data_IF_748165971917
#
_entry.id   IF_748165971917
#
_cell.length_a   1.000
_cell.length_b   1.000
_cell.length_c   1.000
_cell.angle_alpha   90.00
_cell.angle_beta   90.00
_cell.angle_gamma   90.00
#
_symmetry.space_group_name_H-M   'P 1'
#
loop_
_entity.id
_entity.type
_entity.pdbx_description
1 polymer ?
#
# COMPACT_ATOMS: atom_id res chain seq x y z
N UNK A 1 -39.86 -4.52 -1.78
CA UNK A 1 -38.11 -4.06 -1.47
C UNK A 1 -37.76 -3.64 -2.28
N UNK A 2 -37.13 -2.44 -2.25
CA UNK A 2 -36.32 -1.23 -2.57
C UNK A 2 -35.03 -1.91 -3.06
N UNK A 3 -34.43 -2.11 -4.67
CA UNK A 3 -33.33 -2.63 -4.93
C UNK A 3 -32.41 -1.67 -4.25
N UNK A 4 -31.51 -1.60 -3.75
CA UNK A 4 -30.52 -1.01 -3.29
C UNK A 4 -29.59 -0.70 -4.90
N UNK A 5 -29.63 0.88 -4.75
CA UNK A 5 -28.71 1.47 -6.14
C UNK A 5 -27.54 1.00 -5.69
N UNK A 6 -26.67 0.67 -6.75
CA UNK A 6 -25.34 0.37 -6.55
C UNK A 6 -24.41 1.88 -6.38
N UNK A 7 -25.03 2.83 -6.07
CA UNK A 7 -24.35 3.82 -5.76
C UNK A 7 -24.56 4.36 -3.79
N UNK A 8 -25.63 3.79 -3.80
CA UNK A 8 -25.59 3.51 -2.03
C UNK A 8 -24.96 2.93 -1.23
N UNK A 9 -24.11 1.89 -1.82
CA UNK A 9 -24.04 0.55 -2.18
C UNK A 9 -22.32 1.48 -0.66
N UNK A 10 -22.00 0.47 0.40
CA UNK A 10 -21.17 1.04 0.96
C UNK A 10 -20.14 0.43 -0.08
N UNK A 11 -18.80 1.68 0.11
CA UNK A 11 -17.57 1.29 -0.53
C UNK A 11 -16.84 0.14 0.05
N UNK A 12 -16.78 -0.76 0.86
CA UNK A 12 -15.94 -1.27 1.35
C UNK A 12 -16.36 -2.95 0.75
N UNK A 13 -17.92 -2.54 0.64
CA UNK A 13 -18.72 -3.70 0.05
C UNK A 13 -18.53 -3.60 -1.61
N UNK A 14 -18.45 -2.65 -2.33
CA UNK A 14 -17.78 -2.53 -3.69
C UNK A 14 -17.14 -2.94 -3.77
N UNK A 15 -15.32 -2.91 -2.73
CA UNK A 15 -14.49 -2.87 -3.18
C UNK A 15 -14.41 -4.51 -3.14
N UNK A 16 -14.51 -5.20 -2.00
CA UNK A 16 -15.02 -6.70 -1.78
C UNK A 16 -15.24 -7.48 -2.85
N UNK A 17 -16.88 -6.75 -3.73
CA UNK A 17 -16.77 -6.82 -4.86
C UNK A 17 -16.16 -7.11 -6.02
N UNK A 18 -16.09 -6.02 -6.43
CA UNK A 18 -14.66 -5.61 -7.16
C UNK A 18 -13.51 -6.88 -7.76
N UNK A 19 -12.99 -6.88 -5.90
CA UNK A 19 -12.01 -7.92 -5.47
C UNK A 19 -11.72 -8.94 -6.19
N UNK A 20 -13.69 -10.00 -5.76
CA UNK A 20 -13.85 -11.14 -6.22
C UNK A 20 -14.18 -11.15 -7.94
N UNK A 21 -14.53 -10.38 -8.33
CA UNK A 21 -15.07 -9.99 -9.72
C UNK A 21 -13.59 -10.14 -10.78
N UNK A 22 -12.46 -9.37 -10.27
CA UNK A 22 -11.56 -8.62 -11.16
C UNK A 22 -10.39 -9.32 -10.77
N UNK A 23 -9.96 -9.75 -9.73
CA UNK A 23 -8.84 -9.84 -8.80
C UNK A 23 -9.01 -11.86 -8.39
N UNK A 24 -9.75 -12.34 -7.96
CA UNK A 24 -9.77 -13.77 -7.49
C UNK A 24 -9.71 -14.62 -8.71
N UNK A 25 -8.46 -15.53 -8.82
CA UNK A 25 -8.29 -16.33 -10.36
C UNK A 25 -7.47 -15.31 -11.21
N UNK A 26 -6.83 -14.36 -11.22
CA UNK A 26 -6.22 -13.18 -12.14
C UNK A 26 -5.46 -13.08 -11.60
N UNK A 27 -5.03 -12.75 -10.04
CA UNK A 27 -3.58 -12.19 -9.19
C UNK A 27 -3.27 -13.42 -8.54
N UNK A 28 -1.83 -13.28 -8.28
CA UNK A 28 -1.19 -14.49 -7.22
C UNK A 28 -1.79 -14.71 -6.26
N UNK A 29 -1.91 -15.40 -4.98
CA UNK A 29 -2.32 -15.65 -3.81
C UNK A 29 -1.99 -14.36 -2.64
N UNK A 30 -0.84 -14.11 -3.06
CA UNK A 30 0.32 -12.93 -2.42
C UNK A 30 -0.64 -11.78 -2.63
N UNK A 31 -1.08 -11.46 -4.08
CA UNK A 31 -1.31 -10.06 -4.01
C UNK A 31 -2.63 -10.06 -3.83
N UNK A 32 -3.26 -11.03 -4.09
CA UNK A 32 -4.80 -11.12 -3.50
C UNK A 32 -4.96 -10.79 -1.74
N UNK A 33 -3.77 -11.40 -1.19
CA UNK A 33 -4.12 -11.16 0.44
C UNK A 33 -3.63 -9.87 0.55
N UNK A 34 -2.63 -9.19 -0.47
CA UNK A 34 -2.92 -7.41 0.00
C UNK A 34 -3.94 -6.99 -0.10
N UNK A 35 -4.78 -7.21 -1.38
CA UNK A 35 -6.26 -6.67 -1.39
C UNK A 35 -7.47 -6.75 -0.05
N UNK A 36 -7.15 -7.78 0.07
CA UNK A 36 -7.83 -8.11 1.08
C UNK A 36 -7.73 -7.55 2.45
N UNK A 37 -6.40 -7.46 2.27
CA UNK A 37 -5.89 -6.52 3.74
C UNK A 37 -6.30 -5.21 3.21
N UNK A 38 -5.90 -4.78 1.88
CA UNK A 38 -6.43 -3.55 1.82
C UNK A 38 -8.18 -3.28 2.11
N UNK A 39 -9.23 -4.56 1.81
CA UNK A 39 -10.47 -4.25 2.07
C UNK A 39 -10.74 -3.96 3.93
N UNK A 40 -10.24 -4.88 4.22
CA UNK A 40 -9.88 -4.83 5.77
C UNK A 40 -9.51 -3.40 6.84
N UNK A 41 -8.91 -2.75 6.09
CA UNK A 41 -8.41 -1.39 6.38
C UNK A 41 -9.65 -0.09 6.34
N UNK A 42 -10.31 -0.38 4.94
CA UNK A 42 -11.71 0.22 4.20
C UNK A 42 -12.47 0.08 5.29
N UNK A 43 -12.60 -0.76 5.41
CA UNK A 43 -13.93 -1.24 6.49
C UNK A 43 -13.42 -0.50 7.92
N UNK A 44 -12.19 -1.23 8.84
CA UNK A 44 -11.71 -0.60 9.86
C UNK A 44 -11.84 1.38 9.71
N UNK A 45 -11.13 2.24 8.63
CA UNK A 45 -11.36 3.60 8.55
C UNK A 45 -12.71 4.20 7.93
N UNK A 46 -13.52 3.40 7.31
CA UNK A 46 -14.40 3.72 6.25
C UNK A 46 -15.76 3.30 6.25
N UNK A 47 -16.64 2.73 7.79
CA UNK A 47 -17.11 1.87 7.52
C UNK A 47 -18.51 2.01 6.59
N UNK A 48 -19.15 2.97 6.89
CA UNK A 48 -19.91 4.04 6.55
C UNK A 48 -19.92 4.83 5.20
N UNK A 49 -18.83 4.52 4.48
CA UNK A 49 -18.28 5.71 3.33
C UNK A 49 -19.53 4.82 2.13
N UNK A 50 -20.32 6.22 1.35
CA UNK A 50 -21.07 4.92 0.39
C UNK A 50 -19.94 5.33 -0.79
N UNK A 51 -20.25 4.83 -2.19
CA UNK A 51 -19.44 5.10 -3.12
C UNK A 51 -19.51 6.14 -3.74
N UNK A 52 -20.97 6.28 -4.12
CA UNK A 52 -21.64 7.91 -4.25
C UNK A 52 -20.80 9.25 -3.33
N UNK A 53 -20.58 9.20 -2.31
CA UNK A 53 -19.70 10.06 -1.16
C UNK A 53 -18.32 10.24 -1.71
N UNK A 54 -17.88 9.32 -2.44
CA UNK A 54 -16.40 9.19 -2.23
C UNK A 54 -16.16 10.22 -3.43
N UNK A 55 -15.56 11.76 -2.59
CA UNK A 55 -15.04 12.82 -3.07
C UNK A 55 -13.36 13.21 -3.20
N UNK A 56 -12.50 14.33 -3.36
CA UNK A 56 -11.07 14.16 -3.51
C UNK A 56 -11.09 14.44 -2.36
N UNK A 57 -11.88 15.36 -1.28
CA UNK A 57 -11.50 15.34 0.05
C UNK A 57 -11.35 13.99 0.68
N UNK A 58 -12.35 13.45 0.54
CA UNK A 58 -12.89 11.96 1.31
C UNK A 58 -12.04 11.11 1.40
N UNK A 59 -11.46 10.98 0.17
CA UNK A 59 -10.39 9.91 -0.43
C UNK A 59 -9.05 10.40 -0.07
N UNK A 60 -8.55 11.97 0.00
CA UNK A 60 -7.81 12.34 0.77
C UNK A 60 -7.76 11.72 2.23
N UNK A 61 -8.83 12.17 3.09
CA UNK A 61 -8.52 11.97 4.54
C UNK A 61 -8.64 10.43 4.69
N UNK A 62 -9.22 9.74 3.97
CA UNK A 62 -8.99 8.27 3.86
C UNK A 62 -7.28 7.85 4.06
N UNK A 63 -7.04 8.28 2.98
CA UNK A 63 -5.59 8.21 2.43
C UNK A 63 -4.87 8.39 3.96
N UNK A 64 -5.04 9.92 4.27
CA UNK A 64 -4.40 10.37 5.44
C UNK A 64 -4.57 9.68 6.89
N UNK A 65 -5.76 8.71 6.95
CA UNK A 65 -6.03 8.30 8.07
C UNK A 65 -5.36 7.36 8.64
N UNK A 66 -5.28 6.39 6.82
CA UNK A 66 -4.19 5.28 6.92
C UNK A 66 -2.55 5.71 7.15
N UNK A 67 -2.39 7.07 6.27
CA UNK A 67 -0.59 7.18 6.41
C UNK A 67 -0.40 7.95 8.66
N UNK A 68 -1.45 7.74 9.22
CA UNK A 68 -0.94 7.91 10.46
C UNK A 68 -0.09 6.77 11.19
N UNK A 69 -0.27 5.56 10.59
CA UNK A 69 -0.22 4.14 11.20
C UNK A 69 0.76 3.60 10.13
N UNK A 70 0.82 4.23 8.86
CA UNK A 70 1.67 3.40 7.67
C UNK A 70 2.74 3.93 7.32
N UNK A 71 3.97 3.62 6.72
CA UNK A 71 5.04 4.44 5.67
C UNK A 71 4.28 4.86 4.68
N UNK A 72 4.97 5.88 4.19
CA UNK A 72 4.53 6.40 3.03
C UNK A 72 4.58 5.92 1.94
N UNK A 73 5.61 4.83 1.62
CA UNK A 73 5.72 3.31 0.86
C UNK A 73 3.86 2.70 0.48
N UNK A 74 4.10 2.25 1.77
CA UNK A 74 2.91 1.36 2.12
C UNK A 74 1.37 1.87 2.14
N UNK A 75 0.99 3.10 2.38
CA UNK A 75 0.21 4.30 1.48
C UNK A 75 -0.01 4.21 0.72
N UNK A 76 1.25 4.58 -0.26
CA UNK A 76 1.17 4.41 -1.76
C UNK A 76 0.48 3.35 -2.18
N UNK A 77 0.98 2.05 -1.81
CA UNK A 77 0.55 0.57 -2.21
C UNK A 77 -0.95 0.70 -2.11
N UNK A 78 -1.45 1.18 -1.07
CA UNK A 78 -3.15 0.93 -0.95
C UNK A 78 -4.01 2.19 -1.33
N UNK A 79 -2.94 3.04 -1.87
CA UNK A 79 -3.61 3.89 -2.85
C UNK A 79 -3.97 2.99 -4.41
N UNK A 80 -2.89 2.81 -4.32
CA UNK A 80 -2.73 1.99 -6.05
C UNK A 80 -3.82 0.85 -6.25
N UNK A 81 -3.82 0.16 -4.94
CA UNK A 81 -4.78 -1.18 -4.48
C UNK A 81 -6.47 -0.28 -4.83
N UNK A 82 -6.50 0.69 -4.36
CA UNK A 82 -8.09 1.24 -4.13
C UNK A 82 -8.34 1.97 -5.17
N UNK A 83 -7.62 2.60 -6.03
CA UNK A 83 -7.49 3.46 -7.15
C UNK A 83 -8.03 2.76 -8.20
N UNK A 84 -7.40 1.39 -8.58
CA UNK A 84 -8.52 0.76 -9.67
C UNK A 84 -9.74 0.35 -9.34
N UNK A 85 -10.44 -0.03 -8.24
CA UNK A 85 -11.32 -0.35 -7.87
C UNK A 85 -12.61 1.01 -8.29
N UNK A 86 -12.03 2.40 -8.06
CA UNK A 86 -12.38 3.44 -7.76
C UNK A 86 -12.42 3.88 -9.42
N UNK A 87 -11.62 3.76 -10.27
CA UNK A 87 -11.59 4.46 -11.80
C UNK A 87 -12.60 3.51 -12.22
N UNK A 88 -13.29 2.09 -11.83
CA UNK A 88 -14.09 1.07 -12.39
C UNK A 88 -15.35 1.68 -12.06
N UNK A 89 -15.65 2.19 -10.99
CA UNK A 89 -16.42 3.03 -10.13
C UNK A 89 -16.85 4.44 -11.06
N UNK A 90 -16.09 5.27 -11.11
CA UNK A 90 -15.98 6.11 -12.13
C UNK A 90 -16.85 5.76 -13.82
N UNK A 91 -16.21 4.61 -14.22
CA UNK A 91 -16.33 4.77 -15.60
C UNK A 91 -17.76 3.57 -15.74
N UNK A 92 -18.69 3.22 -14.61
CA UNK A 92 -19.63 2.73 -14.25
C UNK A 92 -20.63 3.95 -13.69
N UNK A 93 -20.20 4.80 -13.80
CA UNK A 93 -20.91 6.50 -13.20
C UNK A 93 -21.41 6.44 -11.64
N UNK A 94 -20.95 5.16 -11.18
CA UNK A 94 -20.98 5.55 -9.76
C UNK A 94 -20.67 6.62 -8.83
N UNK A 95 -19.30 7.27 -9.57
CA UNK A 95 -18.82 8.47 -9.14
C UNK A 95 -18.67 9.59 -10.38
N UNK A 96 -19.06 10.53 -9.82
CA UNK A 96 -19.06 11.68 -11.40
C UNK A 96 -17.92 12.30 -11.57
N UNK A 97 -17.01 12.55 -10.68
CA UNK A 97 -15.70 12.54 -10.81
C UNK A 97 -14.54 12.08 -10.61
N UNK A 98 -13.53 12.02 -11.00
CA UNK A 98 -12.28 10.81 -10.59
C UNK A 98 -11.58 11.68 -9.14
N UNK A 99 -11.91 10.91 -7.94
CA UNK A 99 -11.50 11.93 -6.65
C UNK A 99 -9.73 11.40 -6.43
N UNK A 100 -9.41 10.48 -7.25
CA UNK A 100 -7.98 9.91 -7.15
C UNK A 100 -7.17 11.16 -7.84
N UNK A 101 -7.09 12.01 -8.42
CA UNK A 101 -6.53 12.92 -8.98
C UNK A 101 -5.79 13.80 -8.19
N UNK A 102 -4.56 14.27 -8.45
CA UNK A 102 -4.05 15.18 -7.63
C UNK A 102 -4.05 14.78 -6.17
N UNK A 103 -3.76 13.55 -5.40
CA UNK A 103 -3.74 13.05 -4.17
C UNK A 103 -2.52 13.42 -3.65
N UNK A 104 -2.36 13.47 -2.55
CA UNK A 104 -0.66 13.43 -1.89
C UNK A 104 -1.10 12.46 -0.70
N UNK A 105 0.27 11.66 -1.07
CA UNK A 105 0.58 10.79 -0.30
C UNK A 105 1.42 11.15 0.71
N UNK A 106 1.30 10.79 2.22
CA UNK A 106 1.36 11.15 3.67
C UNK A 106 1.93 9.67 4.06
N UNK A 107 2.63 9.73 4.86
CA UNK A 107 3.09 8.86 5.72
C UNK A 107 3.68 9.05 7.03
N UNK A 108 3.73 8.05 8.02
CA UNK A 108 4.30 8.55 9.24
C UNK A 108 6.02 7.93 8.95
N UNK A 109 6.66 9.06 9.50
CA UNK A 109 8.00 9.04 9.38
C UNK A 109 8.66 7.65 9.70
N UNK A 110 9.46 6.90 8.71
CA UNK A 110 10.44 5.77 8.86
C UNK A 110 10.91 5.44 10.63
N UNK A 111 10.89 4.79 11.10
CA UNK A 111 11.59 5.22 12.37
C UNK A 111 12.92 5.12 11.81
N UNK A 112 13.92 5.99 12.34
CA UNK A 112 15.03 6.20 12.38
C UNK A 112 15.96 4.44 12.19
N UNK A 113 15.40 3.95 10.55
CA UNK A 113 16.47 3.20 9.98
C UNK A 113 18.10 3.25 9.91
N UNK A 114 18.66 3.19 11.15
CA UNK A 114 20.40 3.22 10.86
C UNK A 114 20.34 2.23 9.80
N UNK A 115 20.46 3.72 8.47
CA UNK A 115 21.03 3.53 7.50
C UNK A 115 21.69 2.38 7.04
N UNK A 116 21.16 1.46 6.51
CA UNK A 116 21.66 0.49 6.00
C UNK A 116 22.88 -0.02 5.48
N UNK A 117 23.77 1.03 5.66
CA UNK A 117 25.44 1.34 5.33
C UNK A 117 26.04 1.07 6.57
N UNK A 118 26.96 -0.09 6.51
CA UNK A 118 27.87 -0.01 7.77
C UNK A 118 28.26 1.20 7.82
N UNK A 119 28.59 1.78 9.71
CA UNK A 119 29.78 3.30 9.17
C UNK A 119 30.73 2.92 9.37
N UNK A 120 31.49 3.63 8.71
CA UNK A 120 32.93 3.88 8.46
C UNK A 120 33.79 2.56 9.63
N UNK A 121 33.54 2.89 10.70
CA UNK A 121 33.84 1.80 11.83
C UNK A 121 33.22 0.54 11.88
N UNK A 122 32.04 0.65 11.88
CA UNK A 122 31.72 -1.06 11.27
C UNK A 122 32.63 -1.76 10.14
N UNK A 123 32.53 -1.16 9.04
CA UNK A 123 33.76 -1.36 7.69
C UNK A 123 34.79 -1.92 8.02
N UNK A 124 35.55 -0.75 9.05
CA UNK A 124 36.83 -1.18 9.38
C UNK A 124 37.07 -1.85 10.50
N UNK A 125 36.17 -2.81 11.34
CA UNK A 125 36.28 -3.32 11.90
C UNK A 125 35.64 -4.84 10.76
N UNK A 126 35.21 -4.43 10.01
CA UNK A 126 35.45 -5.43 9.68
C UNK A 126 35.67 -6.54 8.45
N UNK A 127 36.90 -5.02 8.18
CA UNK A 127 37.76 -5.07 7.35
C UNK A 127 39.19 -5.76 8.26
N UNK A 128 39.36 -5.66 9.41
CA UNK A 128 40.23 -6.17 10.53
C UNK A 128 39.90 -7.44 10.61
N UNK A 129 38.57 -7.77 10.86
CA UNK A 129 38.09 -9.37 10.92
C UNK A 129 38.43 -10.15 9.83
N UNK A 130 38.59 -9.65 8.42
CA UNK A 130 39.11 -10.39 7.39
C UNK A 130 40.83 -9.80 7.40
N UNK A 131 41.33 -9.36 7.59
CA UNK A 131 42.67 -9.14 7.72
C UNK A 131 43.31 -10.35 8.45
N UNK A 132 42.52 -10.15 9.99
CA UNK A 132 43.21 -11.34 10.82
C UNK A 132 42.77 -12.67 10.49
N UNK A 133 41.84 -12.87 10.02
CA UNK A 133 41.42 -14.53 9.06
C UNK A 133 42.75 -14.42 7.60
N UNK A 134 43.79 -14.39 8.46
CA UNK A 134 45.46 -14.61 7.70
C UNK A 134 44.96 -15.71 5.98
N UNK A 135 43.75 -16.17 5.82
CA UNK A 135 43.58 -16.81 4.55
C UNK A 135 42.66 -16.42 3.97
N UNK A 136 42.66 -15.20 3.70
CA UNK A 136 41.76 -14.24 2.76
C UNK A 136 41.54 -15.30 1.82
N UNK A 137 40.03 -15.93 2.08
CA UNK A 137 39.49 -16.97 0.90
C UNK A 137 39.25 -15.57 -0.05
N UNK A 138 39.69 -15.46 -1.27
CA UNK A 138 39.48 -14.42 -2.20
C UNK A 138 38.00 -14.54 -2.91
N UNK A 139 37.43 -15.86 -2.09
CA UNK A 139 35.53 -15.95 -2.81
C UNK A 139 34.69 -14.48 -1.80
N UNK A 140 35.25 -14.57 -0.56
CA UNK A 140 34.67 -13.46 0.75
C UNK A 140 35.09 -12.42 -0.39
N UNK A 141 35.88 -12.06 -0.79
CA UNK A 141 36.18 -10.79 -1.38
C UNK A 141 36.08 -10.61 -2.60
N UNK A 142 35.15 -11.50 -2.89
CA UNK A 142 34.25 -11.15 -3.97
C UNK A 142 32.65 -10.75 -3.91
N UNK A 143 31.97 -11.84 -3.30
CA UNK A 143 31.18 -11.76 -2.50
C UNK A 143 30.46 -10.39 -1.85
N UNK A 144 31.59 -9.47 -1.52
CA UNK A 144 31.69 -8.24 -1.11
C UNK A 144 31.63 -6.77 -2.05
N UNK A 145 31.97 -7.38 -3.27
CA UNK A 145 31.88 -6.50 -4.07
C UNK A 145 30.37 -6.37 -4.95
#
# INVERSE_FOLDING_TARGET
MVRKRKSDQLFYEYFEEWIELYKVGAVRSVTLSKYNMSLQRVYELAPSLKVEEIDRRKYQQLLNDYALTHEKQTTMDFHHQLKGAILDAVDEGLITTNPTRKIIIKGKKPKEKRPKFLNQFEIQALLRQLELSSEINWDWFILLV
#
